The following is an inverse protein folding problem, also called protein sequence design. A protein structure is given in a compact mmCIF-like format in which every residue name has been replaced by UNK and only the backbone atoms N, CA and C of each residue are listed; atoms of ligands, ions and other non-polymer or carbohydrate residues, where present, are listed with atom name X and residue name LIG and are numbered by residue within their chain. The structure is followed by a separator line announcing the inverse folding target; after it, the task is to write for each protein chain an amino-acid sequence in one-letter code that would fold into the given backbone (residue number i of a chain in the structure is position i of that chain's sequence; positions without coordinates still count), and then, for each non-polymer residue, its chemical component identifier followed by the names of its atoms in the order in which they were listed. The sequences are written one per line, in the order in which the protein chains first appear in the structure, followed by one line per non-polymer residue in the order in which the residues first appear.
data_IF_948436893023
#
_entry.id   IF_948436893023
#
_cell.length_a   1.000
_cell.length_b   1.000
_cell.length_c   1.000
_cell.angle_alpha   90.00
_cell.angle_beta   90.00
_cell.angle_gamma   90.00
#
_symmetry.space_group_name_H-M   'P 1'
#
loop_
_entity.id
_entity.type
_entity.pdbx_description
1 polymer ?
#
# COMPACT_ATOMS: atom_id res chain seq x y z
N UNK A 1 -2.07 0.34 -22.72
CA UNK A 1 -1.15 1.44 -22.50
C UNK A 1 -0.42 1.42 -23.72
N UNK A 2 -0.50 2.74 -24.68
CA UNK A 2 0.81 2.78 -25.11
C UNK A 2 2.06 3.53 -24.86
N UNK A 3 3.41 2.47 -24.83
CA UNK A 3 4.19 3.11 -24.53
C UNK A 3 5.06 4.06 -25.28
N UNK A 4 5.02 5.13 -24.51
CA UNK A 4 5.54 6.32 -25.68
C UNK A 4 7.19 6.34 -25.76
N UNK A 5 8.11 6.95 -26.58
CA UNK A 5 8.96 7.15 -26.70
C UNK A 5 9.60 8.22 -26.20
N UNK A 6 10.17 8.52 -25.34
CA UNK A 6 10.70 9.91 -24.94
C UNK A 6 12.28 9.58 -25.83
N UNK A 7 12.69 11.27 -26.38
CA UNK A 7 13.85 11.67 -26.97
C UNK A 7 13.98 12.94 -26.51
N UNK A 8 15.59 12.15 -25.79
CA UNK A 8 16.36 13.25 -25.06
C UNK A 8 17.25 13.84 -25.68
N UNK A 9 17.53 15.06 -25.80
CA UNK A 9 18.33 15.66 -26.37
C UNK A 9 19.29 16.14 -25.44
N UNK A 10 20.55 15.93 -25.08
CA UNK A 10 21.12 16.72 -24.02
C UNK A 10 22.24 18.05 -25.04
N UNK A 11 21.28 19.11 -24.51
CA UNK A 11 21.75 20.44 -24.88
C UNK A 11 23.02 20.82 -24.18
N UNK A 12 23.51 20.75 -23.10
CA UNK A 12 24.33 20.97 -22.77
C UNK A 12 25.15 19.94 -21.75
N UNK A 13 26.82 19.98 -21.37
CA UNK A 13 27.54 19.00 -20.62
C UNK A 13 28.52 19.80 -19.98
N UNK A 14 28.08 20.42 -18.97
CA UNK A 14 29.15 20.90 -17.76
C UNK A 14 30.09 19.29 -17.17
N UNK A 15 31.44 19.65 -17.52
CA UNK A 15 31.82 18.53 -17.25
C UNK A 15 32.92 18.94 -15.88
N UNK A 16 32.77 20.20 -15.21
CA UNK A 16 33.36 20.65 -13.97
C UNK A 16 32.51 21.25 -13.23
N UNK A 17 31.34 20.36 -12.65
CA UNK A 17 30.97 20.36 -11.72
C UNK A 17 31.84 20.33 -10.58
N UNK A 18 32.53 20.59 -10.06
CA UNK A 18 33.10 20.74 -8.25
C UNK A 18 32.22 21.11 -7.49
N UNK A 19 31.50 19.63 -6.80
CA UNK A 19 30.78 19.81 -5.86
C UNK A 19 31.71 20.53 -4.47
N UNK A 20 31.17 21.80 -3.95
CA UNK A 20 32.64 22.10 -2.71
C UNK A 20 32.10 21.28 -1.90
N UNK A 21 33.03 20.77 -0.56
CA UNK A 21 32.11 20.64 -0.05
C UNK A 21 31.38 20.98 1.06
N UNK A 22 30.77 22.43 1.20
CA UNK A 22 29.81 23.39 1.61
C UNK A 22 28.82 23.15 0.50
N UNK A 23 28.76 22.72 -1.00
CA UNK A 23 27.74 22.01 -1.61
C UNK A 23 27.21 20.52 -0.92
N UNK A 24 27.75 19.80 -0.77
CA UNK A 24 27.85 18.78 -0.44
C UNK A 24 27.21 18.18 1.09
N UNK A 25 27.22 18.98 1.91
CA UNK A 25 27.06 19.62 3.50
C UNK A 25 25.50 20.05 2.96
N UNK A 26 25.22 20.82 2.17
CA UNK A 26 23.97 21.39 1.70
C UNK A 26 22.97 20.52 1.29
N UNK A 27 23.49 19.34 0.53
CA UNK A 27 22.90 19.16 -0.12
C UNK A 27 22.75 16.97 0.16
N UNK A 28 23.77 17.22 1.24
CA UNK A 28 23.27 16.33 2.40
C UNK A 28 22.07 15.10 2.56
N UNK A 29 21.20 16.01 3.22
CA UNK A 29 20.02 15.30 3.25
C UNK A 29 18.99 14.75 2.46
N UNK A 30 19.35 15.92 1.10
CA UNK A 30 18.23 15.01 -0.11
C UNK A 30 19.25 13.82 -0.62
N UNK A 31 20.42 13.84 -0.94
CA UNK A 31 21.51 13.18 -1.40
C UNK A 31 21.22 11.57 -0.60
N UNK A 32 21.06 11.69 0.52
CA UNK A 32 20.77 10.29 1.70
C UNK A 32 19.57 10.02 1.47
N UNK A 33 18.77 11.21 1.14
CA UNK A 33 17.44 10.29 0.87
C UNK A 33 17.29 9.70 -0.29
N UNK A 34 17.83 10.30 -1.61
CA UNK A 34 17.81 9.80 -2.57
C UNK A 34 18.81 8.51 -2.48
N UNK A 35 19.76 8.21 -1.97
CA UNK A 35 20.55 7.04 -1.85
C UNK A 35 19.54 5.97 -1.23
N UNK A 36 19.00 5.93 -0.30
CA UNK A 36 18.04 5.19 0.58
C UNK A 36 16.80 5.15 -0.22
N UNK A 37 16.24 5.77 -0.95
CA UNK A 37 15.26 5.44 -1.96
C UNK A 37 15.81 4.57 -2.95
N UNK A 38 16.64 4.37 -3.82
CA UNK A 38 17.33 4.01 -4.46
C UNK A 38 17.81 2.58 -4.64
N UNK A 39 18.22 2.65 -2.91
CA UNK A 39 18.82 0.98 -2.20
C UNK A 39 17.82 0.24 -2.08
N UNK A 40 16.57 1.06 -1.39
CA UNK A 40 15.25 0.20 -0.86
C UNK A 40 14.81 -0.72 -1.64
N UNK A 41 14.27 -0.31 -2.56
CA UNK A 41 13.78 -1.36 -3.75
C UNK A 41 14.81 -2.93 -4.10
N UNK A 42 16.02 -2.92 -4.06
CA UNK A 42 16.65 -3.74 -4.59
C UNK A 42 16.90 -4.81 -3.28
N UNK A 43 16.97 -3.98 -2.08
CA UNK A 43 17.20 -4.47 -0.79
C UNK A 43 15.98 -5.06 -0.44
N UNK A 44 14.71 -5.14 -0.88
CA UNK A 44 13.38 -5.22 -0.39
C UNK A 44 13.17 -6.70 -1.55
N UNK A 45 13.49 -6.31 -2.85
CA UNK A 45 13.34 -8.00 -3.63
C UNK A 45 14.65 -8.81 -3.14
N UNK A 46 15.63 -8.61 -2.86
CA UNK A 46 16.48 -9.56 -2.48
C UNK A 46 16.06 -10.35 -1.34
N UNK A 47 15.50 -9.54 -0.03
CA UNK A 47 14.65 -9.66 1.06
C UNK A 47 13.95 -11.05 0.76
N UNK A 48 12.39 -10.24 -0.03
CA UNK A 48 11.47 -11.09 -0.54
C UNK A 48 12.02 -12.53 -1.11
N UNK A 49 13.02 -12.48 -2.04
CA UNK A 49 13.23 -13.53 -2.64
C UNK A 49 14.15 -14.88 -1.86
N UNK A 50 14.77 -14.03 -1.01
CA UNK A 50 15.26 -15.02 0.17
C UNK A 50 14.43 -15.46 0.72
N UNK A 51 13.56 -14.86 1.46
CA UNK A 51 12.35 -15.16 2.32
C UNK A 51 11.53 -16.35 1.72
N UNK A 52 11.30 -15.92 -0.02
CA UNK A 52 10.80 -17.01 -0.32
C UNK A 52 11.17 -18.63 -1.16
N UNK A 53 12.77 -18.10 -1.22
CA UNK A 53 13.43 -19.55 -0.65
C UNK A 53 13.65 -20.44 0.54
N UNK A 54 13.84 -19.78 1.70
CA UNK A 54 13.64 -20.56 3.01
C UNK A 54 11.94 -20.69 3.28
N UNK A 55 11.22 -20.31 2.88
CA UNK A 55 9.42 -20.91 2.74
C UNK A 55 9.40 -22.41 2.33
N UNK A 56 10.42 -22.46 1.35
CA UNK A 56 10.20 -24.11 0.50
C UNK A 56 9.00 -24.50 0.19
N UNK A 57 8.51 -23.46 -0.51
CA UNK A 57 7.07 -23.50 -1.05
C UNK A 57 6.75 -24.77 -1.86
N UNK A 58 5.51 -25.74 -1.57
CA UNK A 58 5.55 -27.34 -2.28
C UNK A 58 4.11 -26.93 -2.56
N UNK A 59 3.82 -26.72 -4.00
CA UNK A 59 2.23 -26.76 -4.16
C UNK A 59 1.52 -28.03 -4.62
N UNK A 60 0.50 -27.97 -3.99
CA UNK A 60 -0.26 -29.53 -4.43
C UNK A 60 -1.12 -29.25 -5.63
N UNK A 61 -1.14 -30.48 -6.90
CA UNK A 61 -1.61 -30.10 -7.83
C UNK A 61 -3.31 -30.14 -7.60
N UNK A 62 -3.96 -31.00 -7.23
CA UNK A 62 -5.38 -31.01 -6.94
C UNK A 62 -5.54 -30.20 -6.41
N UNK A 63 -5.09 -29.66 -4.99
CA UNK A 63 -5.41 -28.74 -4.42
C UNK A 63 -5.29 -27.24 -5.27
N UNK A 64 -4.54 -26.74 -6.28
CA UNK A 64 -4.40 -25.94 -7.39
C UNK A 64 -5.71 -25.89 -8.02
N UNK A 65 -5.64 -27.34 -8.78
CA UNK A 65 -6.70 -26.95 -9.54
C UNK A 65 -8.48 -27.35 -8.90
N UNK A 66 -8.65 -27.85 -7.91
CA UNK A 66 -10.17 -27.44 -7.09
C UNK A 66 -10.14 -25.78 -6.83
N UNK A 67 -8.81 -24.84 -6.17
CA UNK A 67 -8.64 -23.87 -6.24
C UNK A 67 -9.11 -22.73 -6.88
N UNK A 68 -8.72 -23.32 -8.86
CA UNK A 68 -8.65 -22.45 -9.71
C UNK A 68 -10.09 -22.39 -9.87
N UNK A 69 -10.54 -23.42 -10.30
CA UNK A 69 -12.57 -23.95 -10.66
C UNK A 69 -12.83 -23.10 -9.56
N UNK A 70 -12.64 -23.05 -8.56
CA UNK A 70 -13.57 -22.28 -7.43
C UNK A 70 -13.57 -20.75 -7.81
N UNK A 71 -12.00 -20.21 -7.90
CA UNK A 71 -11.82 -18.48 -8.27
C UNK A 71 -12.19 -18.37 -9.53
N UNK A 72 -12.60 -19.22 -10.94
CA UNK A 72 -13.08 -18.91 -11.97
C UNK A 72 -14.62 -19.11 -12.33
N UNK A 73 -14.74 -19.71 -11.08
CA UNK A 73 -16.76 -20.42 -10.99
C UNK A 73 -17.26 -18.85 -10.26
N UNK A 74 -18.61 -19.01 -9.63
CA UNK A 74 -19.16 -17.71 -9.32
C UNK A 74 -18.91 -17.09 -8.25
N UNK A 75 -18.35 -16.20 -7.59
CA UNK A 75 -17.38 -15.83 -6.43
C UNK A 75 -18.43 -16.01 -5.34
N UNK A 76 -19.60 -15.47 -5.59
CA UNK A 76 -20.87 -15.61 -4.49
C UNK A 76 -20.67 -16.85 -3.76
N UNK A 77 -20.12 -18.14 -4.40
CA UNK A 77 -19.79 -19.19 -3.88
C UNK A 77 -18.91 -20.06 -3.01
N UNK A 78 -17.93 -18.77 -2.91
CA UNK A 78 -16.88 -18.75 -1.98
C UNK A 78 -16.81 -19.55 -0.93
N UNK A 79 -17.53 -20.20 -0.52
CA UNK A 79 -17.73 -20.59 0.90
C UNK A 79 -16.85 -22.29 0.54
N UNK A 80 -16.11 -22.80 -0.10
CA UNK A 80 -15.83 -23.99 -0.04
C UNK A 80 -15.52 -24.62 1.47
N UNK A 81 -15.72 -25.27 1.99
CA UNK A 81 -15.32 -26.15 3.40
C UNK A 81 -13.93 -27.34 2.84
N UNK A 82 -13.35 -27.05 1.75
CA UNK A 82 -12.98 -28.24 1.41
C UNK A 82 -11.40 -27.99 2.63
N UNK A 83 -10.66 -29.40 2.71
CA UNK A 83 -9.59 -29.10 3.48
C UNK A 83 -8.79 -29.50 2.76
N UNK A 84 -8.80 -29.81 1.42
CA UNK A 84 -7.76 -30.58 0.10
C UNK A 84 -6.39 -29.16 0.51
N UNK A 85 -5.40 -29.74 0.79
CA UNK A 85 -4.19 -28.95 0.55
C UNK A 85 -3.61 -28.11 -0.64
N UNK A 86 -3.33 -27.31 -0.39
CA UNK A 86 -3.15 -26.30 -2.02
C UNK A 86 -1.50 -26.20 -1.63
N UNK A 87 -1.14 -25.37 -0.60
CA UNK A 87 0.24 -25.53 -0.79
C UNK A 87 1.22 -25.82 0.95
N UNK A 88 2.14 -26.58 1.05
CA UNK A 88 2.90 -26.61 2.22
C UNK A 88 4.31 -25.74 2.32
N UNK A 89 4.57 -25.30 3.51
CA UNK A 89 6.00 -24.87 3.77
C UNK A 89 6.44 -24.33 4.82
N UNK A 90 7.35 -24.49 5.09
CA UNK A 90 8.29 -24.43 6.73
C UNK A 90 8.19 -25.67 7.08
N UNK A 91 8.26 -26.59 5.79
CA UNK A 91 8.05 -27.93 6.60
C UNK A 91 6.60 -28.49 7.39
N UNK A 92 6.27 -28.20 8.05
CA UNK A 92 4.85 -27.81 8.88
C UNK A 92 3.48 -27.33 8.27
N UNK A 93 3.50 -26.69 7.74
CA UNK A 93 2.42 -25.36 7.51
C UNK A 93 1.93 -25.84 6.16
N UNK A 94 0.56 -25.95 6.07
CA UNK A 94 -0.43 -26.13 5.21
C UNK A 94 -1.49 -25.40 5.06
N UNK A 95 -1.67 -24.65 4.23
CA UNK A 95 -2.54 -23.76 3.26
C UNK A 95 -3.31 -24.93 2.65
N UNK A 96 -4.50 -25.02 3.19
CA UNK A 96 -6.15 -25.65 2.50
C UNK A 96 -6.78 -24.56 1.45
N UNK A 97 -7.68 -25.36 0.25
CA UNK A 97 -8.45 -24.83 0.18
C UNK A 97 -9.43 -23.19 0.43
N UNK A 98 -9.76 -23.80 1.67
CA UNK A 98 -10.70 -23.02 2.31
C UNK A 98 -10.10 -21.87 2.98
N UNK A 99 -8.69 -22.48 2.94
CA UNK A 99 -8.20 -20.84 3.67
C UNK A 99 -7.17 -19.93 2.93
N UNK A 100 -6.76 -20.97 1.66
CA UNK A 100 -6.53 -20.10 0.45
C UNK A 100 -7.73 -18.91 -0.38
N UNK A 101 -8.94 -20.07 -0.20
CA UNK A 101 -10.67 -18.43 -0.65
C UNK A 101 -10.25 -17.73 0.48
N UNK A 102 -9.75 -17.48 1.88
CA UNK A 102 -9.95 -16.66 2.66
C UNK A 102 -9.19 -15.89 2.17
N UNK A 103 -8.16 -15.95 2.39
CA UNK A 103 -6.50 -15.15 2.26
C UNK A 103 -6.89 -14.25 0.59
N UNK A 104 -7.79 -14.82 -0.23
CA UNK A 104 -7.75 -14.01 -1.80
C UNK A 104 -8.78 -13.28 -2.00
N UNK A 105 -9.80 -13.56 -1.01
CA UNK A 105 -10.76 -12.33 -0.73
C UNK A 105 -10.61 -11.40 -0.53
N UNK A 106 -9.47 -11.23 0.35
CA UNK A 106 -8.77 -9.80 1.09
C UNK A 106 -8.03 -9.00 -0.25
N UNK A 107 -8.01 -9.59 -1.56
CA UNK A 107 -7.30 -9.11 -2.92
C UNK A 107 -8.42 -8.06 -3.42
N UNK A 108 -7.64 -6.65 -4.10
CA UNK A 108 -8.49 -5.85 -4.72
C UNK A 108 -9.14 -6.70 -5.94
N UNK A 109 -10.17 -6.21 -6.62
CA UNK A 109 -10.73 -6.85 -7.97
C UNK A 109 -9.67 -7.36 -8.90
N UNK A 110 -8.74 -5.79 -9.31
CA UNK A 110 -7.60 -5.87 -9.73
C UNK A 110 -7.03 -7.32 -10.03
N UNK A 111 -6.25 -7.41 -8.68
CA UNK A 111 -5.79 -8.42 -8.15
C UNK A 111 -6.15 -9.65 -8.18
N UNK A 112 -7.59 -10.01 -8.15
CA UNK A 112 -8.49 -11.22 -8.66
C UNK A 112 -8.47 -11.64 -9.59
N UNK A 113 -8.63 -10.67 -10.46
CA UNK A 113 -9.42 -10.70 -12.46
C UNK A 113 -7.84 -11.45 -13.14
N UNK A 114 -6.56 -11.24 -12.18
CA UNK A 114 -4.91 -11.81 -12.83
C UNK A 114 -5.50 -13.03 -12.47
N UNK A 115 -6.22 -13.78 -11.95
CA UNK A 115 -6.03 -15.37 -11.53
C UNK A 115 -6.55 -15.78 -12.90
N UNK A 116 -5.98 -16.03 -13.86
CA UNK A 116 -6.70 -16.83 -14.83
C UNK A 116 -5.97 -18.16 -15.59
N UNK A 117 -4.86 -18.57 -14.32
CA UNK A 117 -4.04 -19.88 -14.91
C UNK A 117 -3.92 -20.12 -13.50
N UNK A 118 -3.41 -21.91 -13.27
CA UNK A 118 -2.78 -22.14 -11.81
C UNK A 118 -1.87 -21.89 -11.46
N UNK A 119 -0.45 -21.26 -13.15
CA UNK A 119 0.57 -20.46 -12.44
C UNK A 119 0.69 -18.92 -12.06
N UNK A 120 -0.89 -18.59 -12.89
CA UNK A 120 -1.41 -17.24 -11.64
C UNK A 120 -1.39 -16.90 -10.54
N UNK A 121 -2.55 -18.17 -10.47
CA UNK A 121 -3.13 -18.42 -8.77
C UNK A 121 -1.06 -18.78 -7.94
N UNK A 122 -0.48 -19.57 -8.29
CA UNK A 122 0.75 -20.26 -7.82
C UNK A 122 1.79 -18.62 -7.45
N UNK A 123 2.02 -17.83 -8.33
CA UNK A 123 2.41 -16.50 -7.95
C UNK A 123 1.72 -15.75 -7.21
N UNK A 124 0.45 -15.73 -7.03
CA UNK A 124 -0.42 -14.98 -6.06
C UNK A 124 -0.34 -15.31 -4.88
N UNK A 125 -0.42 -16.53 -4.55
CA UNK A 125 -0.35 -17.52 -3.59
C UNK A 125 0.84 -17.13 -2.65
N UNK A 126 1.64 -17.37 -3.43
CA UNK A 126 3.42 -17.68 -2.86
C UNK A 126 3.82 -16.05 -2.78
N UNK A 127 3.43 -14.87 -3.12
CA UNK A 127 3.36 -13.81 -2.64
C UNK A 127 2.36 -13.30 -1.40
N UNK A 128 1.48 -13.98 -1.33
CA UNK A 128 0.69 -13.97 -0.25
C UNK A 128 0.99 -14.36 1.02
N UNK A 129 1.78 -15.57 0.75
CA UNK A 129 1.98 -16.19 2.00
C UNK A 129 3.84 -15.58 2.54
N UNK A 130 4.39 -15.37 1.20
CA UNK A 130 5.76 -14.42 1.44
C UNK A 130 5.01 -12.89 2.83
N UNK A 131 4.40 -12.32 2.17
CA UNK A 131 3.37 -11.18 3.12
C UNK A 131 3.54 -11.11 4.27
N UNK A 132 2.36 -12.73 4.57
CA UNK A 132 2.24 -12.76 5.89
C UNK A 132 2.99 -13.36 6.65
N UNK A 133 4.14 -14.20 6.15
CA UNK A 133 5.48 -14.30 6.89
C UNK A 133 6.16 -13.19 7.75
N UNK A 134 6.45 -12.22 6.27
CA UNK A 134 6.92 -11.10 6.85
C UNK A 134 6.03 -10.04 7.71
N UNK A 135 4.98 -9.96 7.78
CA UNK A 135 3.96 -9.45 9.02
C UNK A 135 4.44 -10.38 9.98
N UNK A 136 4.08 -11.50 9.91
CA UNK A 136 4.05 -12.38 11.25
C UNK A 136 5.74 -12.06 12.14
N UNK A 137 6.58 -12.34 11.23
CA UNK A 137 8.01 -11.86 12.12
C UNK A 137 8.66 -10.44 12.66
N UNK A 138 8.06 -9.51 11.71
CA UNK A 138 7.29 -8.16 12.35
C UNK A 138 6.87 -7.75 13.31
N UNK A 139 5.76 -8.70 13.63
CA UNK A 139 5.11 -8.92 15.12
C UNK A 139 6.08 -9.61 15.76
N UNK A 140 6.54 -10.69 15.52
CA UNK A 140 7.50 -11.20 16.55
C UNK A 140 8.67 -10.43 16.72
N UNK A 141 9.38 -9.73 15.99
CA UNK A 141 10.35 -8.57 16.22
C UNK A 141 9.44 -7.10 17.32
N UNK A 142 8.63 -7.18 17.70
CA UNK A 142 7.29 -5.82 18.35
C UNK A 142 8.02 -4.42 17.40
N UNK A 143 7.32 -4.83 15.76
CA UNK A 143 8.05 -3.78 15.43
C UNK A 143 6.96 -2.52 15.57
N UNK A 144 5.27 -3.72 15.43
CA UNK A 144 4.22 -2.67 15.76
C UNK A 144 4.02 -1.89 17.05
N UNK A 145 4.47 -2.29 17.96
CA UNK A 145 5.03 -1.22 19.15
C UNK A 145 5.74 -0.06 18.96
N UNK A 146 6.39 -0.06 18.18
CA UNK A 146 7.49 1.34 17.99
C UNK A 146 5.95 2.24 17.88
N UNK A 147 6.90 4.00 18.01
CA UNK A 147 6.49 4.87 18.39
C UNK A 147 5.98 5.14 16.81
N UNK A 148 7.19 5.19 15.95
CA UNK A 148 6.89 5.70 14.82
C UNK A 148 5.92 4.53 14.15
N UNK A 149 5.58 3.20 14.08
CA UNK A 149 4.49 2.37 13.62
C UNK A 149 3.16 3.27 14.24
N UNK A 150 3.08 3.26 15.46
CA UNK A 150 1.86 3.85 15.67
C UNK A 150 1.40 5.15 15.64
N UNK A 151 2.35 5.87 15.33
CA UNK A 151 2.35 7.01 14.33
C UNK A 151 1.86 7.08 13.23
N UNK A 152 2.27 6.38 12.29
CA UNK A 152 2.20 6.45 10.61
C UNK A 152 0.23 5.69 10.73
N UNK A 153 0.53 4.63 11.53
CA UNK A 153 -1.21 3.68 11.56
C UNK A 153 -1.98 4.58 11.85
N UNK A 154 -1.96 5.73 13.42
CA UNK A 154 -3.16 6.40 13.50
C UNK A 154 -3.39 7.33 12.33
N UNK A 155 -2.49 8.18 11.53
CA UNK A 155 -2.36 8.78 10.42
C UNK A 155 -3.09 8.05 9.24
N UNK A 156 -2.76 6.99 8.95
CA UNK A 156 -3.51 5.85 7.85
C UNK A 156 -4.75 5.85 8.67
N UNK A 157 -4.74 5.50 9.61
CA UNK A 157 -6.70 4.64 10.19
C UNK A 157 -7.45 5.94 10.25
N UNK A 158 -7.28 7.28 10.30
CA UNK A 158 -7.70 8.52 10.68
C UNK A 158 -7.56 8.99 9.10
N UNK A 159 -6.88 8.62 7.89
CA UNK A 159 -7.27 9.19 6.84
C UNK A 159 -8.35 8.04 6.13
N UNK A 160 -8.47 6.64 5.90
CA UNK A 160 -9.66 6.06 6.01
C UNK A 160 -10.77 5.98 6.13
N UNK A 161 -10.50 6.36 7.64
CA UNK A 161 -11.74 7.05 8.65
C UNK A 161 -12.62 7.95 7.94
N UNK A 162 -11.93 8.95 7.37
CA UNK A 162 -12.12 10.03 7.24
C UNK A 162 -12.78 10.21 5.34
N UNK A 163 -12.00 9.44 4.78
CA UNK A 163 -12.14 9.13 2.96
C UNK A 163 -13.95 8.60 3.07
N UNK A 164 -13.87 7.37 4.02
CA UNK A 164 -14.86 6.20 4.58
C UNK A 164 -16.13 7.42 4.53
N UNK A 165 -16.06 8.09 5.83
CA UNK A 165 -16.86 9.30 6.23
C UNK A 165 -17.19 9.76 5.15
N UNK A 166 -16.56 10.79 4.58
CA UNK A 166 -16.91 11.57 3.30
C UNK A 166 -17.49 10.65 2.12
N UNK A 167 -17.60 9.49 1.95
CA UNK A 167 -18.05 8.91 0.66
C UNK A 167 -19.33 7.88 1.16
N UNK A 168 -19.54 8.05 2.48
CA UNK A 168 -21.08 8.30 2.85
C UNK A 168 -22.02 9.41 2.80
N UNK A 169 -21.33 10.37 2.87
CA UNK A 169 -22.00 12.04 2.79
C UNK A 169 -22.21 12.29 1.25
N UNK A 170 -21.25 11.58 0.76
CA UNK A 170 -21.15 12.00 -0.88
C UNK A 170 -22.20 10.91 -1.59
N UNK A 171 -22.74 9.81 -0.97
CA UNK A 171 -23.44 8.73 -1.67
C UNK A 171 -24.37 9.19 -2.33
N UNK A 172 -24.50 8.67 -3.95
CA UNK A 172 -25.82 9.57 -4.01
C UNK A 172 -25.78 11.01 -5.16
N UNK A 173 -25.44 11.28 -4.31
CA UNK A 173 -25.04 12.89 -5.12
C UNK A 173 -23.69 13.01 -6.79
N UNK A 174 -24.73 13.83 -7.25
CA UNK A 174 -24.00 14.26 -8.85
C UNK A 174 -22.83 14.82 -8.34
N UNK A 175 -21.61 14.35 -9.22
CA UNK A 175 -19.64 14.83 -9.58
C UNK A 175 -20.31 16.20 -8.97
N UNK A 176 -20.83 17.11 -9.89
CA UNK A 176 -21.23 18.64 -9.49
C UNK A 176 -21.38 19.35 -8.51
N UNK A 177 -22.03 17.78 -7.44
CA UNK A 177 -22.90 18.75 -6.04
C UNK A 177 -21.78 18.24 -4.83
N UNK A 178 -20.86 17.16 -5.22
CA UNK A 178 -20.01 17.01 -4.10
C UNK A 178 -19.23 18.12 -3.41
N UNK A 179 -18.66 18.96 -3.93
CA UNK A 179 -17.85 20.15 -3.39
C UNK A 179 -18.84 20.96 -2.60
N UNK A 180 -20.32 20.92 -2.63
CA UNK A 180 -21.49 21.51 -1.95
C UNK A 180 -21.90 20.76 -1.02
N UNK A 181 -21.89 19.73 -1.20
CA UNK A 181 -22.18 18.65 -0.20
C UNK A 181 -21.17 18.99 1.40
N UNK A 182 -20.06 19.21 0.42
CA UNK A 182 -18.48 18.73 1.58
C UNK A 182 -18.91 20.08 2.23
N UNK A 183 -18.66 21.74 1.73
CA UNK A 183 -18.90 22.66 2.30
C UNK A 183 -19.89 23.11 2.89
N UNK A 184 -21.25 22.13 2.55
CA UNK A 184 -22.24 22.59 3.97
C UNK A 184 -22.06 21.89 4.91
N UNK A 185 -21.58 20.50 4.99
CA UNK A 185 -20.88 19.48 6.03
C UNK A 185 -20.08 20.40 6.80
N UNK A 186 -18.85 21.28 6.22
CA UNK A 186 -18.33 21.59 6.74
C UNK A 186 -18.44 22.64 7.54
N UNK A 187 -19.39 23.58 7.22
CA UNK A 187 -19.98 24.70 7.87
C UNK A 187 -21.21 24.46 8.89
N UNK A 188 -21.63 23.44 8.59
CA UNK A 188 -22.56 22.64 9.80
C UNK A 188 -21.62 22.26 10.76
N UNK A 189 -21.02 21.36 10.47
CA UNK A 189 -19.67 21.10 11.95
C UNK A 189 -19.37 21.92 12.31
N UNK A 190 -18.67 23.49 11.87
CA UNK A 190 -18.15 24.06 11.95
C UNK A 190 -19.51 25.21 13.39
N UNK A 191 -20.32 25.50 12.86
CA UNK A 191 -21.83 25.59 13.69
C UNK A 191 -21.71 25.02 14.57
N UNK A 192 -21.90 23.57 14.47
CA UNK A 192 -22.13 22.69 15.91
C UNK A 192 -20.88 22.39 16.63
N UNK A 193 -19.84 22.62 16.45
CA UNK A 193 -18.53 22.14 17.07
C UNK A 193 -17.61 23.81 17.77
N UNK A 194 -17.52 23.87 19.19
CA UNK A 194 -17.08 24.72 19.97
C UNK A 194 -15.48 24.76 19.59
N UNK A 195 -15.21 25.66 18.40
CA UNK A 195 -13.81 25.84 18.22
C UNK A 195 -13.19 26.63 19.12
N UNK A 196 -12.35 25.74 19.90
CA UNK A 196 -11.23 26.86 20.93
C UNK A 196 -10.03 27.73 19.81
N UNK A 197 -9.57 28.91 20.10
CA UNK A 197 -8.46 29.17 19.14
C UNK A 197 -7.53 29.70 19.74
N UNK A 198 -6.40 28.80 19.91
CA UNK A 198 -5.45 29.19 21.21
C UNK A 198 -4.81 30.63 20.07
N UNK A 199 -5.33 31.68 20.64
CA UNK A 199 -4.74 32.89 20.01
C UNK A 199 -3.22 33.44 20.27
N UNK A 200 -3.16 33.16 21.34
CA UNK A 200 -1.47 33.00 21.68
C UNK A 200 -0.02 32.52 20.51
N UNK A 201 -0.87 31.09 19.56
CA UNK A 201 0.37 30.72 18.43
C UNK A 201 -0.15 31.42 17.00
N UNK A 202 -1.42 32.05 16.68
CA UNK A 202 -1.69 32.31 15.52
C UNK A 202 -0.62 33.39 15.13
N UNK A 203 -0.18 34.07 16.14
CA UNK A 203 0.66 35.31 16.08
C UNK A 203 2.09 35.24 15.55
N UNK A 204 2.22 34.16 15.47
CA UNK A 204 3.63 33.68 15.22
C UNK A 204 3.75 33.18 13.25
N UNK A 205 2.67 32.91 13.10
CA UNK A 205 2.08 32.83 11.24
C UNK A 205 2.96 33.93 10.76
N UNK A 206 3.99 34.49 10.02
CA UNK A 206 4.27 35.33 8.96
C UNK A 206 2.85 35.15 7.87
N UNK A 207 1.98 36.39 8.18
CA UNK A 207 0.63 36.41 7.15
C UNK A 207 1.86 36.13 5.69
N UNK A 208 1.74 35.78 4.97
CA UNK A 208 2.16 35.52 3.43
C UNK A 208 0.93 36.38 2.48
N UNK A 209 0.81 37.74 2.78
CA UNK A 209 -0.33 38.38 2.06
C UNK A 209 0.14 38.00 0.54
N UNK A 210 -1.03 36.99 -0.21
CA UNK A 210 -1.00 36.86 -1.59
C UNK A 210 -1.29 38.24 -2.50
N UNK A 211 -0.01 37.96 -2.83
CA UNK A 211 0.08 39.31 -4.14
C UNK A 211 -1.09 38.78 -5.10
N UNK A 212 -2.11 39.91 -5.50
CA UNK A 212 -2.98 39.57 -5.86
C UNK A 212 -2.37 40.30 -7.93
N UNK A 213 -3.31 38.97 -8.57
CA UNK A 213 -2.67 38.77 -10.14
C UNK A 213 -3.74 39.76 -10.01
#
# INVERSE_FOLDING_TARGET
TLKGFSIIQVLEKEKDIFLTERDFQNEKAWLTHMAIEYKRLPALRNFTDNLAQDLALQFNTAGLEELVTLVQGNPEQGFSRSLTPVVHYKNEKTLTVQESLSKLSQLSNRQYKRIQSIESLKNILSGLIVRYEMIRDAENLGLHESDIFKQNFDQEFTSLMLNNYMDTIQDGSDPINRQDAYFKFRDNLAVSSQIIVDSSNVKSFPMVLGASL
#
